data_IF_426437743679
#
_entry.id   IF_426437743679
#
_cell.length_a   1.000
_cell.length_b   1.000
_cell.length_c   1.000
_cell.angle_alpha   90.00
_cell.angle_beta   90.00
_cell.angle_gamma   90.00
#
_symmetry.space_group_name_H-M   'P 1'
#
loop_
_entity.id
_entity.type
_entity.pdbx_description
1 polymer ?
#
# COMPACT_ATOMS: atom_id res chain seq x y z
N UNK A 1 26.08 5.10 -4.40
CA UNK A 1 24.23 4.85 -4.57
C UNK A 1 24.20 4.59 -3.23
N UNK A 2 22.68 4.01 -2.64
CA UNK A 2 22.78 3.41 -1.59
C UNK A 2 22.74 2.03 -1.63
N UNK A 3 23.33 1.57 0.03
CA UNK A 3 23.62 0.26 -0.26
C UNK A 3 22.40 -0.78 -0.64
N UNK A 4 22.56 -1.61 -1.21
CA UNK A 4 21.77 -3.16 -1.78
C UNK A 4 21.31 -3.77 -1.43
N UNK A 5 21.64 -4.14 0.23
CA UNK A 5 21.61 -4.86 1.16
C UNK A 5 20.08 -5.20 1.44
N UNK A 6 19.50 -6.08 1.77
CA UNK A 6 17.89 -6.54 2.00
C UNK A 6 17.41 -5.77 3.49
N UNK A 7 18.88 -5.57 4.14
CA UNK A 7 18.52 -4.53 5.16
C UNK A 7 18.32 -3.50 5.18
N UNK A 8 19.07 -2.84 4.32
CA UNK A 8 18.82 -1.37 3.90
C UNK A 8 17.91 -0.81 3.05
N UNK A 9 16.90 -2.07 2.31
CA UNK A 9 15.86 -2.14 1.76
C UNK A 9 14.65 -1.63 2.61
N UNK A 10 14.37 -2.70 3.84
CA UNK A 10 13.59 -2.62 4.80
C UNK A 10 13.86 -1.30 6.12
N UNK A 11 14.80 -0.69 5.82
CA UNK A 11 15.26 0.60 6.45
C UNK A 11 14.71 1.96 5.77
N UNK A 12 14.62 1.36 4.65
CA UNK A 12 13.97 2.41 3.60
C UNK A 12 12.40 2.20 3.78
N UNK A 13 12.03 1.38 3.67
CA UNK A 13 10.64 1.33 4.09
C UNK A 13 9.94 1.84 4.79
N UNK A 14 10.64 1.50 6.55
CA UNK A 14 10.43 1.59 7.60
C UNK A 14 9.82 3.11 7.85
N UNK A 15 10.87 3.97 6.91
CA UNK A 15 10.67 5.72 6.65
C UNK A 15 9.71 5.87 5.86
N UNK A 16 9.19 4.97 4.80
CA UNK A 16 8.03 5.19 3.64
C UNK A 16 7.15 4.48 4.59
N UNK A 17 6.65 3.77 5.61
CA UNK A 17 5.63 3.15 6.10
C UNK A 17 5.30 4.42 7.27
N UNK A 18 6.28 4.75 7.89
CA UNK A 18 6.23 6.18 9.24
C UNK A 18 5.43 7.23 7.79
N UNK A 19 5.62 7.56 6.77
CA UNK A 19 5.28 8.32 5.92
C UNK A 19 3.96 8.24 5.30
N UNK A 20 3.78 6.87 5.37
CA UNK A 20 2.58 6.49 4.80
C UNK A 20 1.24 6.45 5.63
N UNK A 21 2.07 5.69 7.12
CA UNK A 21 1.00 6.32 7.91
C UNK A 21 0.54 7.10 8.67
N UNK A 22 1.07 8.42 8.79
CA UNK A 22 0.84 9.43 8.80
C UNK A 22 -0.08 10.36 7.83
N UNK A 23 0.32 9.91 6.86
CA UNK A 23 -0.89 10.32 5.31
C UNK A 23 -2.13 9.67 5.65
N UNK A 24 -2.35 8.50 6.17
CA UNK A 24 -3.34 8.10 6.43
C UNK A 24 -4.49 8.41 7.56
N UNK A 25 -3.25 8.40 8.42
CA UNK A 25 -4.28 9.18 9.61
C UNK A 25 -4.87 10.55 9.60
N UNK A 26 -3.64 11.64 8.38
CA UNK A 26 -4.44 12.65 8.38
C UNK A 26 -5.64 12.56 7.26
N UNK A 27 -5.74 11.74 6.12
CA UNK A 27 -6.72 11.88 5.63
C UNK A 27 -8.29 11.04 5.87
N UNK A 28 -7.71 10.00 7.06
CA UNK A 28 -9.01 9.40 8.10
C UNK A 28 -9.54 10.61 8.79
N UNK A 29 -8.78 11.85 9.01
CA UNK A 29 -9.56 12.37 9.53
C UNK A 29 -9.97 13.66 8.58
N UNK A 30 -9.20 13.90 7.49
CA UNK A 30 -10.05 14.80 7.13
C UNK A 30 -11.20 14.69 6.10
N UNK A 31 -11.54 13.02 5.67
CA UNK A 31 -12.41 12.05 5.59
C UNK A 31 -13.94 12.36 6.72
N UNK A 32 -13.22 12.14 7.60
CA UNK A 32 -14.29 12.61 9.29
C UNK A 32 -14.88 13.59 8.87
N UNK A 33 -13.96 14.94 8.54
CA UNK A 33 -14.53 16.12 9.07
C UNK A 33 -15.67 16.16 7.53
N UNK A 34 -14.88 16.13 6.33
CA UNK A 34 -15.72 16.48 5.20
C UNK A 34 -17.17 15.27 5.39
N UNK A 35 -17.18 14.03 6.18
CA UNK A 35 -18.32 13.50 6.43
C UNK A 35 -19.28 14.03 7.06
N UNK A 36 -18.91 14.31 8.20
CA UNK A 36 -19.33 15.44 9.34
C UNK A 36 -20.54 16.56 8.45
N UNK A 37 -20.01 17.15 7.52
CA UNK A 37 -20.89 17.97 6.35
C UNK A 37 -22.06 17.48 5.45
N UNK A 38 -21.55 15.93 5.04
CA UNK A 38 -22.65 15.10 4.15
C UNK A 38 -24.14 15.63 4.96
N UNK A 39 -25.13 15.41 3.64
CA UNK A 39 -26.49 15.03 4.65
C UNK A 39 -27.07 13.85 3.94
N UNK A 40 -26.33 13.41 2.60
CA UNK A 40 -26.70 12.02 2.16
C UNK A 40 -25.78 11.34 2.13
N UNK A 41 -25.80 9.95 2.38
CA UNK A 41 -25.04 8.80 2.47
C UNK A 41 -25.33 7.83 1.42
N UNK A 42 -26.87 7.97 0.60
CA UNK A 42 -27.46 6.93 -0.04
C UNK A 42 -26.60 6.35 -0.89
N UNK A 43 -25.56 7.63 -1.76
CA UNK A 43 -24.69 7.11 -2.67
C UNK A 43 -23.18 6.66 -2.10
N UNK A 44 -23.11 6.82 -0.94
CA UNK A 44 -22.08 6.58 -0.64
C UNK A 44 -22.33 4.71 -0.15
N UNK A 45 -21.51 3.85 -0.86
CA UNK A 45 -21.31 2.50 -0.66
C UNK A 45 -21.60 1.76 0.37
N UNK A 46 -22.32 0.99 0.90
CA UNK A 46 -22.07 0.15 2.25
C UNK A 46 -21.43 -0.74 2.21
N UNK A 47 -19.85 -0.52 2.31
CA UNK A 47 -19.41 -1.95 2.51
C UNK A 47 -19.01 -2.56 3.58
N UNK A 48 -21.01 -2.95 3.67
CA UNK A 48 -20.98 -4.55 4.28
C UNK A 48 -19.97 -5.64 3.79
N UNK A 49 -19.07 -5.83 4.74
CA UNK A 49 -17.61 -6.48 4.11
C UNK A 49 -18.16 -7.97 4.36
N UNK A 50 -19.61 -8.12 4.89
CA UNK A 50 -19.93 -9.38 4.49
C UNK A 50 -20.41 -9.81 3.52
N UNK A 51 -20.74 -9.06 2.42
CA UNK A 51 -21.57 -9.18 1.40
C UNK A 51 -20.20 -8.95 -0.02
N UNK A 52 -19.45 -8.75 0.00
CA UNK A 52 -18.50 -8.23 -0.94
C UNK A 52 -17.37 -9.13 -1.39
N UNK A 53 -16.74 -9.75 -0.16
CA UNK A 53 -15.52 -10.38 -0.35
C UNK A 53 -15.89 -11.94 -0.17
N UNK A 54 -15.32 -12.36 -1.17
CA UNK A 54 -15.89 -14.00 -1.40
C UNK A 54 -14.93 -14.46 -0.53
N UNK A 55 -15.17 -15.08 1.00
CA UNK A 55 -13.88 -15.48 2.33
C UNK A 55 -13.98 -16.57 1.42
N UNK A 56 -13.50 -17.00 0.06
CA UNK A 56 -13.21 -18.72 -0.58
C UNK A 56 -11.76 -18.40 -1.13
N UNK A 57 -11.10 -19.60 -1.53
CA UNK A 57 -10.07 -19.27 -2.00
C UNK A 57 -10.05 -18.31 -3.42
N UNK A 58 -11.09 -18.17 -4.26
CA UNK A 58 -10.93 -17.23 -5.63
C UNK A 58 -11.00 -15.85 -5.12
N UNK A 59 -11.86 -15.07 -3.80
CA UNK A 59 -10.95 -13.89 -3.37
C UNK A 59 -10.07 -14.15 -2.70
N UNK A 60 -9.51 -14.99 -2.46
CA UNK A 60 -7.80 -15.01 -1.79
C UNK A 60 -6.52 -14.63 -2.65
N UNK A 61 -7.23 -15.38 -3.95
CA UNK A 61 -6.23 -15.60 -5.51
C UNK A 61 -6.52 -14.20 -5.69
N UNK A 62 -7.87 -13.52 -5.37
CA UNK A 62 -8.36 -12.09 -6.77
C UNK A 62 -7.04 -11.32 -5.65
N UNK A 63 -6.97 -10.88 -4.48
CA UNK A 63 -6.71 -10.03 -3.50
C UNK A 63 -5.19 -10.53 -3.39
N UNK A 64 -4.66 -11.58 -3.36
CA UNK A 64 -3.38 -11.42 -3.70
C UNK A 64 -2.77 -11.50 -4.90
N UNK A 65 -3.34 -12.08 -5.74
CA UNK A 65 -2.83 -11.83 -7.27
C UNK A 65 -3.02 -9.87 -7.48
N UNK A 66 -3.86 -9.45 -6.98
CA UNK A 66 -3.67 -8.10 -7.45
C UNK A 66 -2.73 -7.26 -6.37
N UNK A 67 -2.57 -7.34 -5.47
CA UNK A 67 -1.66 -6.77 -4.32
C UNK A 67 -0.23 -6.80 -4.42
N UNK A 68 -0.21 -8.38 -4.53
CA UNK A 68 1.26 -9.09 -5.08
C UNK A 68 1.57 -8.63 -6.74
N UNK A 69 1.16 -8.66 -7.98
CA UNK A 69 1.21 -8.40 -8.70
C UNK A 69 0.73 -7.74 -9.82
N UNK A 70 -0.60 -7.27 -9.89
CA UNK A 70 -1.21 -6.29 -10.53
C UNK A 70 -0.52 -4.52 -10.16
N UNK A 71 -0.82 -4.21 -8.88
CA UNK A 71 -0.68 -3.02 -8.11
C UNK A 71 1.12 -3.12 -8.56
N UNK A 72 1.88 -3.67 -8.18
CA UNK A 72 3.21 -3.54 -8.57
C UNK A 72 3.71 -3.60 -9.86
N UNK A 73 2.95 -3.89 -10.87
CA UNK A 73 3.44 -4.07 -12.52
C UNK A 73 3.14 -2.88 -12.78
N UNK A 74 2.04 -2.03 -12.09
CA UNK A 74 1.57 -0.70 -12.54
C UNK A 74 2.69 0.36 -12.00
N UNK A 75 3.28 0.11 -10.88
CA UNK A 75 3.96 1.12 -9.82
C UNK A 75 5.53 0.85 -10.71
N UNK A 76 5.99 -0.15 -11.10
CA UNK A 76 7.23 -0.15 -11.58
C UNK A 76 7.29 0.23 -13.05
N UNK A 77 5.77 0.09 -14.03
CA UNK A 77 6.10 0.80 -14.89
C UNK A 77 6.25 2.31 -15.13
N UNK A 78 5.41 3.12 -13.72
CA UNK A 78 5.68 4.26 -13.18
C UNK A 78 7.44 4.97 -13.23
N UNK A 79 7.40 3.81 -12.46
CA UNK A 79 9.21 4.04 -11.91
C UNK A 79 10.20 4.10 -12.92
N UNK A 80 9.76 3.15 -13.95
CA UNK A 80 10.72 3.84 -15.31
C UNK A 80 10.67 4.77 -15.75
N UNK A 81 9.62 5.82 -15.74
CA UNK A 81 9.28 7.12 -16.08
C UNK A 81 10.48 7.63 -15.43
N UNK A 82 11.69 9.03 -15.84
CA UNK A 82 12.64 9.78 -15.08
C UNK A 82 12.38 10.63 -14.07
N UNK A 83 10.69 10.98 -13.89
CA UNK A 83 10.21 11.69 -13.09
C UNK A 83 9.99 10.69 -11.37
N UNK A 84 10.50 11.61 -10.66
CA UNK A 84 11.04 11.46 -9.01
C UNK A 84 9.52 11.23 -8.48
N UNK A 85 9.28 9.88 -7.97
CA UNK A 85 7.83 9.77 -7.38
C UNK A 85 6.83 9.31 -8.07
N UNK A 86 6.33 9.57 -9.37
CA UNK A 86 5.72 8.98 -9.91
C UNK A 86 5.10 7.54 -9.92
N UNK A 87 5.78 6.92 -9.33
CA UNK A 87 5.43 5.75 -8.87
C UNK A 87 4.63 5.78 -8.03
N UNK A 88 4.69 6.43 -6.75
CA UNK A 88 3.23 6.70 -5.82
C UNK A 88 2.17 6.56 -6.38
N UNK A 89 1.65 6.95 -7.25
CA UNK A 89 0.58 7.22 -7.33
C UNK A 89 -0.54 5.60 -7.18
N UNK A 90 -0.10 4.23 -6.87
CA UNK A 90 -0.93 3.68 -6.64
C UNK A 90 -1.20 3.35 -5.26
N UNK A 91 -0.07 3.67 -4.64
CA UNK A 91 0.22 3.92 -2.60
C UNK A 91 -0.85 4.55 -2.02
N UNK A 92 -0.97 5.55 -3.04
CA UNK A 92 -1.51 7.10 -3.24
C UNK A 92 -2.77 6.38 -2.69
N UNK A 93 -3.25 5.64 -3.94
CA UNK A 93 -4.30 5.41 -4.37
C UNK A 93 -5.20 4.41 -3.14
N UNK A 94 -4.53 3.51 -3.06
CA UNK A 94 -4.63 2.43 -1.52
C UNK A 94 -4.81 3.63 -0.66
N UNK A 95 -4.37 4.18 0.05
CA UNK A 95 -3.91 5.14 1.07
C UNK A 95 -5.37 5.83 1.40
N UNK A 96 -5.94 6.49 0.45
CA UNK A 96 -6.69 7.12 -0.25
C UNK A 96 -8.06 6.31 0.16
N UNK A 97 -8.01 5.27 -0.41
CA UNK A 97 -9.14 4.13 -0.35
C UNK A 97 -9.30 3.87 0.90
N UNK A 98 -8.68 3.42 1.58
CA UNK A 98 -8.29 3.12 3.13
C UNK A 98 -8.90 4.26 3.88
N UNK A 99 -8.81 5.60 4.10
CA UNK A 99 -8.68 6.43 4.46
C UNK A 99 -10.17 6.56 4.15
N UNK A 100 -10.96 6.75 3.10
CA UNK A 100 -12.55 7.32 2.81
C UNK A 100 -13.32 6.53 3.51
N UNK A 101 -13.05 5.04 3.04
CA UNK A 101 -13.86 3.85 4.16
C UNK A 101 -14.08 4.63 5.44
N UNK A 102 -13.29 4.43 5.84
CA UNK A 102 -12.29 4.83 7.71
C UNK A 102 -13.16 5.95 7.76
N UNK A 103 -13.11 7.10 7.36
CA UNK A 103 -13.08 8.42 7.86
C UNK A 103 -14.48 9.08 7.70
N UNK A 104 -14.80 8.29 6.52
CA UNK A 104 -16.23 8.69 6.14
C UNK A 104 -17.36 8.12 7.06
N UNK A 105 -17.19 6.57 7.18
CA UNK A 105 -18.13 5.65 8.08
C UNK A 105 -17.73 5.94 9.42
N UNK A 106 -16.69 6.41 9.61
CA UNK A 106 -17.17 7.27 11.48
C UNK A 106 -17.31 8.09 11.15
N UNK A 107 -17.95 9.43 9.96
CA UNK A 107 -19.08 10.28 10.50
C UNK A 107 -20.39 9.75 10.28
N UNK A 108 -20.94 9.28 9.56
CA UNK A 108 -22.58 8.87 9.47
C UNK A 108 -22.74 7.54 10.30
N UNK A 109 -22.22 6.49 10.82
CA UNK A 109 -21.95 5.75 11.94
C UNK A 109 -21.02 5.27 12.92
N UNK A 110 -20.66 6.13 13.66
CA UNK A 110 -19.72 6.11 14.72
C UNK A 110 -19.09 3.91 14.74
N UNK A 111 -20.17 3.93 15.40
CA UNK A 111 -20.26 2.24 15.81
C UNK A 111 -19.54 1.38 14.66
N UNK A 112 -20.18 1.22 13.43
CA UNK A 112 -19.71 0.38 12.44
C UNK A 112 -18.16 1.08 12.39
N UNK A 113 -18.10 2.30 12.14
CA UNK A 113 -16.62 2.75 12.00
C UNK A 113 -15.73 2.32 12.86
N UNK A 114 -15.79 2.03 14.20
CA UNK A 114 -14.91 1.36 14.72
C UNK A 114 -14.96 -0.40 14.50
N UNK A 115 -16.19 -0.53 14.08
CA UNK A 115 -16.34 -2.32 13.91
C UNK A 115 -15.34 -2.60 12.41
N UNK A 116 -15.28 -1.67 11.68
CA UNK A 116 -14.12 -1.12 10.10
C UNK A 116 -12.88 -1.14 10.35
N UNK A 117 -12.93 -0.15 11.45
CA UNK A 117 -11.44 0.11 11.93
C UNK A 117 -10.55 -0.84 12.00
N UNK A 118 -10.97 -1.47 12.95
CA UNK A 118 -10.69 -2.25 14.31
C UNK A 118 -10.33 -4.09 13.21
N UNK A 119 -11.46 -3.92 12.42
CA UNK A 119 -11.39 -5.16 11.78
C UNK A 119 -10.92 -5.05 10.66
N UNK A 120 -10.39 -3.73 9.87
CA UNK A 120 -9.41 -4.04 8.92
C UNK A 120 -7.83 -3.78 9.18
N UNK A 121 -7.68 -3.27 10.16
CA UNK A 121 -6.33 -2.59 10.91
C UNK A 121 -5.34 -4.02 10.97
N UNK A 122 -5.92 -4.98 11.18
CA UNK A 122 -4.47 -6.22 10.89
C UNK A 122 -4.11 -6.38 9.42
N UNK A 123 -4.92 -6.30 8.54
CA UNK A 123 -4.19 -6.25 6.81
C UNK A 123 -3.69 -4.97 6.82
N UNK A 124 -4.63 -4.02 7.21
CA UNK A 124 -4.39 -2.76 6.67
C UNK A 124 -3.11 -2.21 6.72
N UNK A 125 -2.66 -2.66 8.11
CA UNK A 125 -0.88 -1.99 8.65
C UNK A 125 0.00 -2.55 7.78
N UNK A 126 -0.35 -3.96 7.36
CA UNK A 126 0.48 -5.12 6.69
C UNK A 126 0.62 -4.74 4.90
N UNK A 127 -0.76 -4.02 4.62
CA UNK A 127 -1.07 -3.19 3.08
C UNK A 127 0.14 -1.97 3.31
N UNK A 128 -0.49 -1.17 4.30
CA UNK A 128 0.85 -0.35 4.59
C UNK A 128 2.17 -0.59 4.19
N UNK A 129 2.57 -1.28 4.87
CA UNK A 129 4.22 -1.90 5.12
C UNK A 129 4.36 -2.70 3.68
N UNK A 130 3.64 -3.75 2.84
CA UNK A 130 3.83 -3.81 1.80
C UNK A 130 4.28 -2.68 0.91
N UNK A 131 3.30 -1.68 0.25
CA UNK A 131 3.44 -0.74 -0.36
C UNK A 131 4.87 -0.04 -0.03
N UNK A 132 5.02 0.47 1.15
CA UNK A 132 6.19 0.64 1.67
C UNK A 132 7.50 -0.05 1.40
N UNK A 133 7.28 -1.36 1.69
CA UNK A 133 8.65 -2.51 0.76
C UNK A 133 8.77 -2.21 -0.44
N UNK A 134 7.36 -1.93 -1.45
CA UNK A 134 7.91 -1.55 -2.92
C UNK A 134 8.55 -0.68 -3.72
N UNK A 135 8.06 0.85 -2.45
CA UNK A 135 8.30 1.74 -2.67
C UNK A 135 9.57 2.36 -2.59
N UNK A 136 9.82 1.08 -1.32
CA UNK A 136 11.73 0.81 -1.84
C UNK A 136 12.78 0.36 -2.94
N UNK A 137 12.19 -0.34 -3.39
CA UNK A 137 12.36 -1.15 -4.27
C UNK A 137 12.20 0.22 -5.73
N UNK A 138 11.71 0.46 -6.10
CA UNK A 138 11.03 1.34 -6.65
C UNK A 138 11.85 3.34 -6.48
N UNK A 139 12.24 2.78 -5.47
CA UNK A 139 13.01 4.41 -5.23
C UNK A 139 14.42 4.30 -5.79
N UNK A 140 14.92 2.94 -5.76
CA UNK A 140 16.30 3.03 -6.06
C UNK A 140 16.04 2.58 -7.72
N UNK A 141 15.35 1.91 -8.33
CA UNK A 141 15.21 1.77 -9.72
C UNK A 141 14.88 3.22 -10.31
N UNK A 142 14.35 4.09 -9.91
CA UNK A 142 13.41 5.38 -10.62
C UNK A 142 14.86 6.20 -10.38
N UNK A 143 15.72 6.23 -9.16
CA UNK A 143 16.98 6.99 -8.75
C UNK A 143 17.87 6.50 -9.54
N UNK A 144 18.34 5.55 -10.26
CA UNK A 144 18.71 4.44 -11.10
C UNK A 144 18.86 5.03 -12.52
N UNK A 145 17.61 5.27 -12.57
CA UNK A 145 17.30 5.70 -14.06
C UNK A 145 17.26 6.65 -14.44
N UNK A 146 17.09 7.84 -13.34
CA UNK A 146 16.95 9.27 -13.42
C UNK A 146 18.66 9.36 -13.66
N UNK A 147 19.69 8.81 -12.74
CA UNK A 147 20.63 9.14 -12.89
C UNK A 147 21.30 8.61 -14.32
N UNK A 148 21.08 7.72 -14.28
CA UNK A 148 21.64 7.13 -15.91
C UNK A 148 21.25 7.95 -17.23
N UNK A 149 19.81 8.49 -17.05
CA UNK A 149 19.59 9.31 -18.38
C UNK A 149 20.28 10.79 -18.09
N UNK A 150 21.14 11.28 -16.60
CA UNK A 150 21.45 12.37 -16.65
C UNK A 150 22.63 12.34 -16.62
N UNK A 151 23.42 11.08 -16.91
CA UNK A 151 24.82 10.68 -17.52
C UNK A 151 25.41 10.65 -19.15
N UNK A 152 23.45 10.79 -19.33
CA UNK A 152 24.05 10.61 -20.85
C UNK A 152 24.54 12.61 -21.28
N UNK A 153 24.30 13.38 -21.11
CA UNK A 153 23.94 14.61 -20.79
C UNK A 153 25.35 15.25 -19.40
N UNK A 154 25.95 14.90 -18.94
CA UNK A 154 27.22 14.96 -18.38
C UNK A 154 28.47 15.15 -18.92
N UNK A 155 29.25 16.13 -18.20
CA UNK A 155 30.46 16.07 -18.45
C UNK A 155 31.78 15.25 -17.75
N UNK A 156 31.13 14.81 -16.54
CA UNK A 156 31.66 14.48 -15.55
C UNK A 156 30.06 13.21 -14.95
N UNK A 157 30.41 11.75 -15.24
CA UNK A 157 29.70 10.76 -15.09
C UNK A 157 29.40 10.69 -13.59
N UNK A 158 28.43 10.52 -13.48
CA UNK A 158 28.17 9.61 -12.10
C UNK A 158 28.80 8.06 -12.06
N UNK A 159 29.28 7.36 -11.34
CA UNK A 159 29.30 5.42 -10.92
C UNK A 159 28.11 5.36 -10.51
N UNK A 160 28.00 4.41 -11.47
CA UNK A 160 26.44 3.53 -11.23
C UNK A 160 26.89 2.32 -10.85
N UNK A 161 26.33 1.12 -10.00
CA UNK A 161 26.61 -0.17 -10.33
C UNK A 161 25.80 -0.48 -11.39
N UNK A 162 26.26 -1.90 -11.54
CA UNK A 162 25.46 -2.55 -12.70
C UNK A 162 24.06 -2.52 -12.75
N UNK A 163 23.50 -2.04 -13.78
CA UNK A 163 22.06 -2.56 -14.07
C UNK A 163 21.23 -3.98 -13.01
N UNK A 164 22.39 -5.19 -13.62
CA UNK A 164 21.60 -6.24 -13.16
C UNK A 164 22.38 -6.70 -11.67
N UNK A 165 23.32 -6.22 -10.66
CA UNK A 165 23.53 -5.78 -9.62
C UNK A 165 22.21 -5.62 -8.68
N UNK A 166 21.51 -4.07 -9.38
CA UNK A 166 20.48 -3.54 -8.84
C UNK A 166 19.14 -3.95 -8.85
N UNK A 167 19.02 -5.00 -10.08
CA UNK A 167 18.24 -5.60 -10.44
C UNK A 167 17.56 -7.15 -9.85
N UNK A 168 18.70 -7.73 -9.49
CA UNK A 168 18.78 -8.51 -8.71
C UNK A 168 18.96 -8.58 -7.35
N UNK A 169 18.84 -7.11 -6.98
CA UNK A 169 19.02 -7.24 -4.94
C UNK A 169 17.34 -6.52 -4.84
N UNK A 170 16.63 -5.90 -6.39
CA UNK A 170 15.21 -5.75 -6.15
C UNK A 170 14.54 -7.23 -6.29
N UNK A 171 14.84 -7.90 -7.10
CA UNK A 171 14.01 -9.27 -7.30
C UNK A 171 14.52 -10.25 -5.58
N UNK A 172 15.33 -10.04 -4.97
CA UNK A 172 15.81 -10.76 -4.11
C UNK A 172 14.79 -10.11 -2.81
N UNK A 173 14.46 -8.82 -2.75
CA UNK A 173 13.59 -8.16 -1.90
C UNK A 173 12.36 -9.06 -2.31
N UNK A 174 11.78 -8.58 -3.74
CA UNK A 174 10.42 -8.91 -3.85
C UNK A 174 10.44 -10.44 -3.80
N UNK A 175 11.25 -11.18 -3.44
CA UNK A 175 10.88 -12.76 -3.45
C UNK A 175 10.86 -12.77 -1.67
N UNK A 176 11.59 -12.68 -1.34
CA UNK A 176 11.84 -12.71 -0.02
C UNK A 176 11.20 -12.30 1.13
N UNK A 177 10.70 -11.21 0.93
CA UNK A 177 9.84 -10.08 1.76
C UNK A 177 8.80 -9.80 1.19
N UNK A 178 8.55 -9.48 0.16
CA UNK A 178 7.10 -8.20 -0.70
C UNK A 178 6.59 -9.11 -1.13
N UNK A 179 6.45 -10.91 -1.54
CA UNK A 179 5.45 -11.90 -1.87
C UNK A 179 5.10 -12.63 -0.73
N UNK A 180 6.25 -12.81 0.25
CA UNK A 180 5.43 -13.58 1.40
C UNK A 180 4.83 -12.52 2.77
N UNK A 181 4.64 -11.38 2.79
CA UNK A 181 4.13 -10.27 3.14
C UNK A 181 2.73 -9.83 2.65
N UNK A 182 3.12 -9.64 1.11
CA UNK A 182 1.53 -9.54 0.54
C UNK A 182 0.60 -11.18 0.53
N UNK A 183 1.18 -12.19 0.74
CA UNK A 183 0.43 -13.64 1.20
C UNK A 183 -0.29 -13.78 1.81
N UNK A 184 0.41 -13.06 3.30
CA UNK A 184 -0.22 -12.91 4.62
C UNK A 184 -1.04 -11.63 5.21
N UNK A 185 -0.78 -10.70 3.71
CA UNK A 185 -1.98 -9.73 4.08
C UNK A 185 -3.19 -10.27 3.23
N UNK A 186 -3.42 -10.73 2.45
CA UNK A 186 -4.45 -11.49 1.45
C UNK A 186 -5.01 -12.13 2.43
N UNK A 187 -4.52 -13.66 3.20
CA UNK A 187 -4.63 -14.17 4.25
C UNK A 187 -5.42 -13.71 5.13
N UNK A 188 -4.84 -12.74 5.72
CA UNK A 188 -5.82 -11.84 7.09
C UNK A 188 -6.95 -11.51 6.65
N UNK A 189 -6.81 -10.50 5.16
CA UNK A 189 -8.45 -9.90 4.98
C UNK A 189 -9.29 -11.38 4.40
N UNK A 190 -9.03 -12.30 3.96
CA UNK A 190 -10.10 -13.00 3.83
C UNK A 190 -10.41 -14.18 5.09
N UNK A 191 -9.53 -13.68 5.97
CA UNK A 191 -10.30 -14.44 7.76
C UNK A 191 -10.21 -13.59 8.86
N UNK A 192 -9.06 -13.08 8.89
CA UNK A 192 -9.03 -12.36 10.16
C UNK A 192 -10.28 -10.99 10.44
N UNK A 193 -10.58 -10.30 9.27
CA UNK A 193 -10.98 -8.81 9.04
C UNK A 193 -11.95 -9.49 9.03
N UNK A 194 -12.46 -10.31 8.73
CA UNK A 194 -14.52 -10.50 8.45
C UNK A 194 -14.61 -11.28 9.69
N UNK A 195 -14.25 -11.89 10.25
CA UNK A 195 -14.52 -12.46 12.04
C UNK A 195 -13.58 -11.60 12.87
N UNK A 196 -13.18 -10.44 12.84
CA UNK A 196 -12.70 -9.44 13.62
C UNK A 196 -14.05 -8.46 13.48
N UNK A 197 -14.55 -7.94 12.53
CA UNK A 197 -15.51 -7.23 12.14
C UNK A 197 -16.95 -7.64 12.53
N UNK A 198 -17.31 -9.12 12.50
CA UNK A 198 -18.90 -9.77 12.41
C UNK A 198 -18.36 -9.82 14.20
N UNK A 199 -17.31 -9.75 14.93
CA UNK A 199 -17.66 -10.05 16.46
C UNK A 199 -18.13 -8.70 16.96
N UNK A 200 -17.02 -7.50 16.23
CA UNK A 200 -17.41 -6.15 16.92
C UNK A 200 -18.66 -5.66 16.55
N UNK A 201 -19.25 -5.77 15.45
CA UNK A 201 -20.53 -5.55 14.84
C UNK A 201 -22.13 -6.54 15.99
N UNK A 202 -21.59 -7.54 16.57
CA UNK A 202 -22.27 -8.72 17.66
C UNK A 202 -22.44 -8.26 18.80
N UNK A 203 -21.52 -7.08 19.37
CA UNK A 203 -21.44 -6.42 20.58
C UNK A 203 -21.08 -5.48 20.65
N UNK A 204 -21.57 -4.73 19.69
CA UNK A 204 -21.31 -2.33 19.81
C UNK A 204 -22.81 -2.09 19.31
#
# INVERSE_FOLDING_TARGET
MNDLSLSSFLKRSNKFMQFNCFICLILIIVFYIIGMNIQDFSDFPSKDLNHKVTYNFNGFLEIFVNNAFIVPLVSLILSIIPIPYLYFIPTISTIYSLSVIIGVTFSYKFNEGIAIFIGILPHGILEIYLTSIELSMLFLLNAYIRKNSMNLFRKRKETLPKFFVLLKSIVKCYLLIFLPVAFLCALIEITVTPTVYKFLTNII
#
